data_IF_423911938945
#
_entry.id   IF_423911938945
#
_cell.length_a   1.000
_cell.length_b   1.000
_cell.length_c   1.000
_cell.angle_alpha   90.00
_cell.angle_beta   90.00
_cell.angle_gamma   90.00
#
_symmetry.space_group_name_H-M   'P 1'
#
loop_
_entity.id
_entity.type
_entity.pdbx_description
1 polymer ?
#
# COMPACT_ATOMS: atom_id res chain seq x y z
N UNK A 1 11.74 11.23 11.09
CA UNK A 1 11.86 11.35 10.01
C UNK A 1 12.94 10.50 9.51
N UNK A 2 13.27 10.11 7.77
CA UNK A 2 13.65 9.17 7.48
C UNK A 2 14.82 10.18 5.68
N UNK A 3 15.78 9.20 5.91
CA UNK A 3 16.17 9.86 4.73
C UNK A 3 16.00 8.70 3.36
N UNK A 4 15.27 9.03 2.07
CA UNK A 4 15.05 8.39 1.34
C UNK A 4 15.97 8.78 -0.20
N UNK A 5 16.17 7.82 -0.47
CA UNK A 5 16.94 8.02 -2.20
C UNK A 5 15.25 7.34 -3.25
N UNK A 6 15.15 8.20 -3.97
CA UNK A 6 14.01 7.68 -5.07
C UNK A 6 14.46 8.05 -6.26
N UNK A 7 14.30 6.66 -6.89
CA UNK A 7 14.99 6.57 -8.36
C UNK A 7 13.79 6.01 -9.31
N UNK A 8 13.57 7.19 -10.28
CA UNK A 8 12.80 7.07 -11.35
C UNK A 8 11.46 7.84 -10.88
N UNK A 9 11.17 9.07 -11.67
CA UNK A 9 10.05 9.73 -11.24
C UNK A 9 8.93 9.73 -12.39
N UNK A 10 8.47 8.85 -13.12
CA UNK A 10 7.22 8.64 -13.53
C UNK A 10 6.17 9.10 -12.90
N UNK A 11 5.04 8.16 -13.12
CA UNK A 11 3.86 8.36 -12.75
C UNK A 11 3.82 8.26 -11.30
N UNK A 12 4.26 7.01 -10.90
CA UNK A 12 4.18 6.21 -9.44
C UNK A 12 5.42 6.86 -8.82
N UNK A 13 6.75 7.16 -9.28
CA UNK A 13 7.74 7.93 -8.54
C UNK A 13 6.95 9.47 -7.80
N UNK A 14 7.07 9.86 -8.63
CA UNK A 14 6.23 11.37 -8.34
C UNK A 14 5.05 10.87 -7.41
N UNK A 15 4.38 10.33 -7.23
CA UNK A 15 3.23 10.03 -6.32
C UNK A 15 4.17 9.76 -5.03
N UNK A 16 5.19 9.09 -4.91
CA UNK A 16 5.53 8.18 -3.93
C UNK A 16 6.14 9.76 -3.69
N UNK A 17 7.40 10.38 -3.51
CA UNK A 17 7.96 11.62 -3.87
C UNK A 17 7.07 12.80 -2.95
N UNK A 18 5.55 12.80 -3.62
CA UNK A 18 5.03 14.09 -2.97
C UNK A 18 3.96 13.33 -1.63
N UNK A 19 3.72 11.98 -1.70
CA UNK A 19 3.60 11.66 -0.06
C UNK A 19 4.40 11.61 0.73
N UNK A 20 5.65 10.95 0.58
CA UNK A 20 7.22 11.47 1.28
C UNK A 20 7.23 12.48 1.83
N UNK A 21 6.75 13.89 1.14
CA UNK A 21 7.15 15.13 1.18
C UNK A 21 6.05 15.37 2.19
N UNK A 22 4.44 14.89 2.13
CA UNK A 22 3.44 15.41 3.01
C UNK A 22 3.97 14.54 4.39
N UNK A 23 4.89 13.79 4.65
CA UNK A 23 5.10 12.85 5.89
C UNK A 23 6.19 13.65 6.13
N UNK A 24 6.97 14.51 5.85
CA UNK A 24 8.07 15.04 6.30
C UNK A 24 9.43 14.29 6.80
N UNK A 25 9.55 13.56 5.11
CA UNK A 25 10.91 12.96 4.91
C UNK A 25 11.86 14.15 3.93
N UNK A 26 13.12 13.13 4.36
CA UNK A 26 13.97 13.67 3.09
C UNK A 26 14.16 13.04 2.33
N UNK A 27 14.16 13.45 0.95
CA UNK A 27 14.03 13.16 0.25
C UNK A 27 15.27 13.54 -1.40
N UNK A 28 16.29 12.75 -1.53
CA UNK A 28 16.82 12.49 -3.09
C UNK A 28 16.19 12.21 -4.02
N UNK A 29 16.00 12.75 -5.36
CA UNK A 29 15.10 12.36 -6.31
C UNK A 29 16.12 12.04 -7.38
N UNK A 30 16.37 11.26 -8.37
CA UNK A 30 17.40 10.72 -9.80
C UNK A 30 16.00 10.10 -10.63
N UNK A 31 16.03 11.04 -11.60
CA UNK A 31 15.81 10.39 -13.27
C UNK A 31 16.86 10.56 -13.93
N UNK A 32 17.02 10.32 -15.13
CA UNK A 32 17.82 10.43 -16.20
C UNK A 32 17.16 11.92 -17.30
N UNK A 33 15.16 11.94 -16.79
CA UNK A 33 14.99 13.02 -17.46
C UNK A 33 14.84 14.25 -16.83
N UNK A 34 15.32 15.08 -17.25
CA UNK A 34 15.56 16.22 -16.81
C UNK A 34 14.29 16.78 -16.38
N UNK A 35 13.37 16.89 -17.36
CA UNK A 35 11.95 17.68 -17.29
C UNK A 35 10.91 16.79 -16.12
N UNK A 36 11.26 15.44 -15.76
CA UNK A 36 10.78 14.60 -14.91
C UNK A 36 11.33 15.52 -13.28
N UNK A 37 12.38 15.87 -13.57
CA UNK A 37 13.98 16.41 -12.41
C UNK A 37 13.10 17.49 -11.76
N UNK A 38 12.84 18.53 -12.70
CA UNK A 38 12.47 19.80 -12.65
C UNK A 38 11.22 20.24 -12.10
N UNK A 39 10.11 19.08 -12.31
CA UNK A 39 8.63 19.19 -12.07
C UNK A 39 8.40 18.41 -10.66
N UNK A 40 9.73 17.66 -9.80
CA UNK A 40 9.65 17.12 -8.62
C UNK A 40 10.06 17.94 -7.57
N UNK A 41 10.84 18.92 -8.02
CA UNK A 41 11.47 19.63 -7.59
C UNK A 41 10.99 20.59 -5.75
N UNK A 42 9.64 21.11 -5.83
CA UNK A 42 8.58 21.62 -4.55
C UNK A 42 8.45 20.21 -3.79
N UNK A 43 8.90 18.72 -3.93
CA UNK A 43 8.39 17.98 -3.23
C UNK A 43 9.52 17.37 -2.32
N UNK A 44 10.59 17.38 -2.73
CA UNK A 44 12.13 16.78 -2.48
C UNK A 44 13.05 18.08 -1.96
N UNK A 45 13.63 17.09 -1.05
CA UNK A 45 15.15 17.61 -0.66
C UNK A 45 15.86 18.38 -1.57
N UNK A 46 16.41 17.38 -2.47
CA UNK A 46 17.42 17.32 -3.08
C UNK A 46 17.22 16.43 -4.52
N UNK A 47 17.50 16.82 -5.80
CA UNK A 47 17.69 15.74 -6.81
C UNK A 47 18.76 16.44 -7.91
N UNK A 48 18.78 15.05 -8.23
CA UNK A 48 19.90 14.83 -9.41
C UNK A 48 19.37 14.18 -11.14
N UNK A 49 19.97 14.53 -12.18
CA UNK A 49 19.69 14.19 -13.12
C UNK A 49 21.42 13.05 -13.10
N UNK A 50 20.61 11.78 -13.73
CA UNK A 50 21.64 10.98 -13.61
C UNK A 50 21.40 9.33 -14.10
N UNK A 51 22.12 8.94 -14.28
CA UNK A 51 21.28 7.57 -14.79
C UNK A 51 22.20 6.47 -13.90
N UNK A 52 21.11 5.58 -13.06
CA UNK A 52 21.42 4.84 -11.70
C UNK A 52 21.76 3.55 -12.56
N UNK A 53 21.81 3.01 -13.62
CA UNK A 53 22.87 2.09 -13.97
C UNK A 53 24.35 2.22 -14.15
N UNK A 54 24.89 3.49 -13.63
CA UNK A 54 25.94 4.08 -13.77
C UNK A 54 26.37 3.64 -11.95
N UNK A 55 27.30 2.61 -11.71
CA UNK A 55 27.82 2.64 -10.45
C UNK A 55 28.48 3.68 -9.97
N UNK A 56 29.09 4.02 -10.33
CA UNK A 56 30.10 5.23 -10.14
C UNK A 56 29.23 6.76 -10.04
N UNK A 57 28.04 6.62 -10.31
CA UNK A 57 27.04 7.92 -10.55
C UNK A 57 26.59 7.31 -9.02
N UNK A 58 26.21 6.32 -8.83
CA UNK A 58 24.98 6.12 -7.78
C UNK A 58 26.19 5.94 -6.11
N UNK A 59 27.20 5.17 -6.20
CA UNK A 59 28.46 5.34 -5.07
C UNK A 59 28.70 6.92 -4.87
N UNK A 60 28.75 8.02 -5.84
CA UNK A 60 28.92 9.52 -5.27
C UNK A 60 27.25 9.91 -4.78
N UNK A 61 26.31 9.09 -4.51
CA UNK A 61 25.18 9.75 -4.60
C UNK A 61 25.44 9.22 -2.59
N UNK A 62 25.85 8.72 -1.95
CA UNK A 62 26.39 7.68 -0.39
C UNK A 62 25.26 6.80 -0.82
N UNK A 63 24.72 6.10 -1.16
CA UNK A 63 23.59 5.27 -1.46
C UNK A 63 23.36 4.47 0.28
N UNK A 64 24.46 3.83 1.08
CA UNK A 64 24.27 3.24 2.07
C UNK A 64 24.01 4.55 3.57
N UNK A 65 23.97 5.68 2.82
CA UNK A 65 23.62 6.68 4.14
C UNK A 65 21.89 6.92 4.14
N UNK A 66 21.13 6.64 3.59
CA UNK A 66 19.78 6.16 3.19
C UNK A 66 18.92 5.42 3.99
N UNK A 67 17.91 5.51 4.47
CA UNK A 67 17.16 4.63 5.06
C UNK A 67 16.51 3.48 4.23
N UNK A 68 15.96 4.38 3.33
CA UNK A 68 15.36 3.45 2.06
C UNK A 68 15.39 4.05 0.54
N UNK A 69 15.82 3.21 -0.11
CA UNK A 69 15.59 3.48 -1.72
C UNK A 69 14.54 2.76 -2.10
N UNK A 70 14.16 3.50 -2.80
CA UNK A 70 12.90 3.43 -4.02
C UNK A 70 13.23 3.12 -5.37
N UNK A 71 13.06 2.02 -6.06
CA UNK A 71 13.17 2.13 -7.12
C UNK A 71 12.05 1.44 -8.36
N UNK A 72 12.02 2.87 -8.92
CA UNK A 72 10.31 3.09 -9.23
C UNK A 72 10.37 3.31 -11.07
N UNK A 73 11.68 2.72 -11.64
CA UNK A 73 11.45 2.68 -12.81
C UNK A 73 10.39 1.58 -13.81
N UNK A 74 9.97 1.90 -15.14
CA UNK A 74 8.42 1.49 -15.11
C UNK A 74 9.13 1.60 -16.81
N UNK A 75 9.55 1.97 -17.56
CA UNK A 75 10.45 1.99 -19.01
C UNK A 75 11.26 1.06 -19.41
N UNK A 76 12.10 0.86 -18.35
CA UNK A 76 12.73 -0.56 -18.83
C UNK A 76 13.23 -1.40 -17.39
N UNK A 77 12.50 -2.37 -17.52
CA UNK A 77 12.77 -3.79 -16.81
C UNK A 77 14.02 -3.69 -16.21
N UNK A 78 14.90 -3.97 -17.46
CA UNK A 78 16.72 -4.50 -17.30
C UNK A 78 17.09 -3.00 -16.14
N UNK A 79 17.21 -1.97 -16.50
CA UNK A 79 17.28 -0.42 -15.99
C UNK A 79 17.12 -1.18 -14.47
N UNK A 80 15.83 -1.04 -14.56
CA UNK A 80 15.33 -1.51 -13.01
C UNK A 80 16.14 -2.54 -11.88
N UNK A 81 16.48 -3.47 -12.94
CA UNK A 81 17.13 -4.79 -12.15
C UNK A 81 18.55 -4.16 -11.96
N UNK A 82 19.18 -3.78 -12.87
CA UNK A 82 20.47 -3.48 -12.73
C UNK A 82 20.65 -2.19 -11.23
N UNK A 83 19.99 -1.58 -11.40
CA UNK A 83 19.95 -0.29 -10.68
C UNK A 83 19.37 -1.26 -8.87
N UNK A 84 18.78 -1.57 -9.23
CA UNK A 84 18.54 -2.77 -8.05
C UNK A 84 19.77 -3.61 -6.95
N UNK A 85 20.20 -4.19 -7.91
CA UNK A 85 21.30 -5.35 -7.64
C UNK A 85 22.74 -4.11 -7.36
N UNK A 86 22.88 -3.16 -8.18
CA UNK A 86 24.20 -1.95 -7.69
C UNK A 86 23.93 -1.30 -6.79
N UNK A 87 22.24 -1.04 -6.15
CA UNK A 87 22.22 -0.68 -4.84
C UNK A 87 22.65 -0.60 -3.68
N UNK A 88 22.08 -2.28 -3.77
CA UNK A 88 22.07 -3.48 -3.06
C UNK A 88 23.72 -3.93 -2.59
N UNK A 89 24.64 -3.88 -3.75
CA UNK A 89 26.19 -3.98 -3.71
C UNK A 89 26.51 -2.93 -2.98
N UNK A 90 26.05 -1.49 -3.28
CA UNK A 90 26.90 -0.59 -2.24
C UNK A 90 26.23 -0.38 -1.30
N UNK A 91 25.47 -1.46 -0.38
CA UNK A 91 25.48 -0.62 0.46
C UNK A 91 23.62 -0.45 1.39
N UNK A 92 22.90 -0.22 0.37
CA UNK A 92 21.66 -0.19 0.69
C UNK A 92 20.96 -0.63 1.92
N UNK A 93 20.36 0.09 2.70
CA UNK A 93 20.20 -0.76 4.24
C UNK A 93 18.60 -1.26 3.73
N UNK A 94 17.69 -0.87 2.84
CA UNK A 94 16.34 -1.38 2.37
C UNK A 94 15.93 -0.77 0.92
N UNK A 95 16.09 -1.85 0.26
CA UNK A 95 15.98 -1.23 -1.11
C UNK A 95 14.07 -2.21 -1.40
N UNK A 96 13.48 -1.39 -2.23
CA UNK A 96 12.09 -1.57 -2.43
C UNK A 96 11.57 -1.15 -3.88
N UNK A 97 11.53 -2.19 -4.73
CA UNK A 97 11.05 -2.21 -6.46
C UNK A 97 10.07 -1.78 -7.05
N UNK A 98 9.97 -1.39 -7.74
CA UNK A 98 8.14 -1.49 -8.22
C UNK A 98 8.68 -3.01 -9.29
N UNK A 99 7.29 -3.59 -9.56
CA UNK A 99 7.31 -4.56 -10.77
C UNK A 99 5.87 -3.93 -11.45
N UNK A 100 5.68 -5.02 -12.35
CA UNK A 100 4.89 -4.78 -13.59
C UNK A 100 4.19 -6.04 -13.85
N UNK A 101 4.67 -7.00 -13.04
CA UNK A 101 5.01 -8.75 -13.73
C UNK A 101 4.88 -9.67 -12.94
N UNK A 102 4.48 -10.40 -12.55
CA UNK A 102 4.73 -11.31 -11.73
C UNK A 102 6.31 -12.02 -11.87
N UNK A 103 6.42 -12.19 -12.77
CA UNK A 103 7.84 -12.52 -13.13
C UNK A 103 9.30 -11.64 -13.01
N UNK A 104 8.82 -10.27 -13.19
CA UNK A 104 9.79 -9.17 -12.34
C UNK A 104 9.70 -9.16 -10.92
N UNK A 105 8.62 -9.29 -10.16
CA UNK A 105 8.90 -9.37 -9.07
C UNK A 105 9.75 -10.49 -8.61
N UNK A 106 9.84 -11.59 -9.25
CA UNK A 106 11.10 -12.96 -8.67
C UNK A 106 11.97 -12.56 -8.68
N UNK A 107 12.36 -11.56 -9.81
CA UNK A 107 13.78 -11.78 -10.55
C UNK A 107 14.40 -10.28 -9.41
N UNK A 108 13.59 -9.46 -9.19
CA UNK A 108 14.04 -7.92 -7.99
C UNK A 108 14.67 -8.67 -6.94
N UNK A 109 13.12 -9.42 -6.10
CA UNK A 109 13.83 -10.20 -4.90
C UNK A 109 14.82 -10.93 -5.32
N UNK A 110 15.20 -11.67 -6.30
CA UNK A 110 16.45 -13.02 -6.77
C UNK A 110 17.74 -11.63 -6.36
N UNK A 111 17.62 -10.67 -6.63
CA UNK A 111 18.61 -9.74 -7.30
C UNK A 111 19.13 -8.57 -6.65
N UNK A 112 18.39 -8.27 -5.17
CA UNK A 112 18.74 -7.31 -3.86
C UNK A 112 17.93 -6.43 -3.40
N UNK A 113 16.52 -6.67 -3.82
CA UNK A 113 15.43 -6.15 -3.69
C UNK A 113 14.89 -6.60 -2.56
N UNK A 114 14.94 -5.74 -1.27
CA UNK A 114 14.12 -6.31 -0.06
C UNK A 114 12.43 -6.82 -0.21
N UNK A 115 12.06 -5.37 -0.61
CA UNK A 115 10.34 -6.04 -1.28
C UNK A 115 10.38 -5.38 -2.54
N UNK A 116 9.38 -5.75 -2.98
CA UNK A 116 8.35 -5.51 -4.43
C UNK A 116 7.30 -5.11 -3.66
N UNK A 117 6.97 -3.92 -4.60
CA UNK A 117 5.38 -3.43 -4.82
C UNK A 117 5.48 -3.35 -6.71
N UNK A 118 3.84 -4.01 -6.43
CA UNK A 118 3.51 -4.15 -7.83
C UNK A 118 1.94 -3.37 -7.58
N UNK A 119 1.53 -2.10 -8.23
CA UNK A 119 0.84 -1.43 -7.82
C UNK A 119 -0.63 -1.70 -8.44
N UNK A 120 -0.26 -1.95 -9.90
CA UNK A 120 -1.23 -2.08 -10.99
C UNK A 120 -2.37 -3.64 -10.06
N UNK A 121 -1.50 -4.41 -9.53
CA UNK A 121 -1.88 -5.69 -8.92
C UNK A 121 -2.55 -5.39 -7.48
N UNK A 122 -2.24 -5.12 -7.07
CA UNK A 122 -2.49 -4.52 -5.51
C UNK A 122 -3.66 -3.53 -5.87
N UNK A 123 -3.96 -2.57 -6.72
CA UNK A 123 -5.19 -1.88 -6.69
C UNK A 123 -6.22 -2.77 -7.66
N UNK A 124 -5.52 -3.65 -8.49
CA UNK A 124 -6.74 -3.96 -9.08
C UNK A 124 -7.28 -5.12 -8.30
N UNK A 125 -6.50 -5.90 -7.27
CA UNK A 125 -7.35 -6.49 -6.33
C UNK A 125 -8.28 -5.84 -5.60
N UNK A 126 -7.93 -5.02 -4.40
CA UNK A 126 -8.90 -4.06 -4.32
C UNK A 126 -10.09 -3.54 -4.83
N UNK A 127 -9.99 -3.07 -5.98
CA UNK A 127 -11.19 -2.80 -6.91
C UNK A 127 -12.27 -3.89 -7.28
N UNK A 128 -11.26 -4.81 -7.69
CA UNK A 128 -12.37 -6.12 -7.91
C UNK A 128 -12.89 -6.37 -6.44
N UNK A 129 -12.64 -6.25 -5.32
CA UNK A 129 -13.42 -6.97 -4.45
C UNK A 129 -14.27 -5.68 -3.52
N UNK A 130 -14.14 -4.49 -3.92
CA UNK A 130 -14.69 -3.22 -3.62
C UNK A 130 -15.68 -2.88 -4.27
N UNK A 131 -15.82 -3.70 -5.41
CA UNK A 131 -16.96 -3.40 -6.48
C UNK A 131 -17.56 -3.94 -7.29
N UNK A 132 -17.40 -5.66 -6.57
CA UNK A 132 -18.15 -6.84 -7.19
C UNK A 132 -19.65 -7.18 -6.41
N UNK A 133 -18.96 -6.29 -5.30
CA UNK A 133 -21.01 -6.34 -4.64
C UNK A 133 -21.20 -4.74 -3.91
N UNK A 134 -22.53 -4.60 -3.79
CA UNK A 134 -23.11 -3.16 -3.44
C UNK A 134 -23.16 -3.06 -1.91
N UNK A 135 -22.73 -3.97 -1.34
CA UNK A 135 -22.94 -4.10 0.52
C UNK A 135 -21.71 -3.87 1.07
N UNK A 136 -20.30 -4.34 0.16
CA UNK A 136 -19.22 -3.65 0.34
C UNK A 136 -18.47 -2.65 -0.07
N UNK A 137 -18.42 -1.35 1.05
CA UNK A 137 -18.16 -0.15 1.20
C UNK A 137 -16.57 -0.04 1.32
N UNK A 138 -15.61 -0.61 1.69
CA UNK A 138 -14.08 -0.92 1.66
C UNK A 138 -13.88 -2.25 2.21
N UNK A 139 -12.27 -2.46 1.65
CA UNK A 139 -11.52 -3.53 1.48
C UNK A 139 -10.21 -3.31 2.09
N UNK A 140 -9.61 -3.85 3.03
CA UNK A 140 -8.43 -4.19 3.87
C UNK A 140 -7.96 -5.11 3.75
N UNK A 141 -6.69 -5.69 3.12
CA UNK A 141 -6.52 -6.76 3.54
C UNK A 141 -5.12 -6.56 4.70
N UNK A 142 -5.15 -7.42 5.62
CA UNK A 142 -4.47 -7.53 6.71
C UNK A 142 -3.21 -8.70 6.70
N UNK A 143 -3.51 -10.07 6.12
CA UNK A 143 -2.85 -10.72 5.67
C UNK A 143 -3.40 -11.78 4.43
N UNK A 144 -2.45 -13.03 4.56
CA UNK A 144 -3.14 -13.58 3.35
C UNK A 144 -4.61 -14.31 3.05
N UNK A 145 -5.23 -13.97 4.61
CA UNK A 145 -6.94 -14.81 5.02
C UNK A 145 -7.09 -13.97 5.90
N UNK A 146 -6.61 -12.85 6.38
CA UNK A 146 -7.03 -12.17 7.37
C UNK A 146 -7.46 -10.65 6.55
N UNK A 147 -9.26 -9.99 6.70
CA UNK A 147 -8.58 -8.81 6.26
C UNK A 147 -10.13 -8.12 7.07
N UNK A 148 -10.20 -6.48 7.16
CA UNK A 148 -10.82 -5.63 7.59
C UNK A 148 -11.64 -5.28 6.21
N UNK A 149 -13.18 -5.72 6.12
CA UNK A 149 -14.17 -5.21 5.74
C UNK A 149 -14.98 -3.73 5.93
N UNK A 150 -15.46 -2.99 5.28
CA UNK A 150 -16.60 -2.25 5.46
C UNK A 150 -18.00 -2.28 5.04
N UNK A 151 -18.50 -2.94 5.80
CA UNK A 151 -19.98 -3.25 4.99
C UNK A 151 -21.02 -2.51 5.42
N UNK A 152 -22.40 -3.02 4.64
CA UNK A 152 -23.40 -2.32 5.16
C UNK A 152 -23.99 -3.29 6.38
N UNK A 153 -24.97 -2.56 7.47
CA UNK A 153 -25.79 -3.79 7.52
C UNK A 153 -26.96 -4.17 7.50
N UNK A 154 -26.88 -5.46 7.56
CA UNK A 154 -27.50 -6.53 6.71
C UNK A 154 -28.97 -6.55 7.45
N UNK A 155 -29.79 -6.28 6.10
CA UNK A 155 -31.51 -5.88 6.86
C UNK A 155 -32.09 -6.86 7.59
N UNK A 156 -31.89 -7.95 7.95
CA UNK A 156 -32.33 -9.06 9.02
C UNK A 156 -31.56 -8.99 9.82
N UNK A 157 -30.66 -7.48 10.37
CA UNK A 157 -30.10 -7.72 11.42
C UNK A 157 -30.11 -6.42 11.99
N UNK A 158 -31.01 -5.43 11.62
CA UNK A 158 -31.59 -3.96 11.57
C UNK A 158 -32.71 -4.44 12.77
N UNK A 159 -32.11 -3.29 13.64
CA UNK A 159 -32.90 -3.63 15.09
C UNK A 159 -32.65 -4.35 15.97
N UNK A 160 -31.54 -5.18 16.06
CA UNK A 160 -31.38 -6.29 16.96
C UNK A 160 -29.97 -5.30 17.47
N UNK A 161 -29.59 -5.83 18.69
CA UNK A 161 -28.24 -6.10 18.80
C UNK A 161 -27.12 -6.58 18.44
N UNK A 162 -25.41 -6.72 19.02
CA UNK A 162 -24.04 -7.08 18.42
C UNK A 162 -24.69 -8.67 19.23
N UNK A 163 -25.24 -8.32 20.43
CA UNK A 163 -24.71 -10.27 21.22
C UNK A 163 -26.03 -10.28 20.76
N UNK A 164 -27.14 -10.41 20.56
CA UNK A 164 -28.25 -11.23 20.28
C UNK A 164 -27.40 -11.78 18.82
N UNK A 165 -27.04 -11.33 17.97
CA UNK A 165 -26.56 -11.84 16.72
C UNK A 165 -25.09 -13.12 16.90
N UNK A 166 -24.63 -12.73 17.65
CA UNK A 166 -23.45 -13.41 18.50
C UNK A 166 -22.94 -13.95 17.15
N UNK A 167 -22.05 -12.79 16.25
CA UNK A 167 -21.56 -12.95 14.86
C UNK A 167 -19.93 -13.32 15.45
N UNK A 168 -19.33 -13.14 16.61
CA UNK A 168 -17.75 -13.47 17.19
C UNK A 168 -17.71 -15.20 17.07
N UNK A 169 -18.94 -15.64 18.20
CA UNK A 169 -19.07 -17.19 18.19
C UNK A 169 -19.54 -18.36 16.81
N UNK A 170 -20.88 -17.59 16.09
CA UNK A 170 -21.21 -18.14 14.88
C UNK A 170 -20.16 -18.13 13.93
N UNK A 171 -19.10 -16.99 13.88
CA UNK A 171 -18.53 -16.69 12.15
C UNK A 171 -16.99 -16.03 12.72
N UNK A 172 -16.52 -16.30 13.72
CA UNK A 172 -15.11 -15.98 14.36
C UNK A 172 -14.92 -14.72 13.60
N UNK A 173 -15.75 -13.62 14.01
CA UNK A 173 -15.63 -11.98 13.01
C UNK A 173 -15.60 -11.05 14.19
N UNK A 174 -15.02 -10.17 14.19
CA UNK A 174 -14.80 -9.14 15.07
C UNK A 174 -15.57 -7.88 14.24
N UNK A 175 -16.59 -7.60 15.23
CA UNK A 175 -17.02 -6.22 14.49
C UNK A 175 -15.80 -4.84 15.27
N UNK A 176 -15.03 -4.19 14.48
CA UNK A 176 -14.06 -3.05 15.66
C UNK A 176 -14.89 -1.77 15.57
N UNK A 177 -15.37 -1.33 14.73
CA UNK A 177 -16.73 -0.32 14.48
C UNK A 177 -17.55 -0.53 13.89
N UNK A 178 -18.32 0.68 14.60
CA UNK A 178 -19.58 1.11 13.80
C UNK A 178 -19.60 2.47 13.48
N UNK A 179 -19.86 2.62 11.92
CA UNK A 179 -19.62 3.89 11.07
C UNK A 179 -21.24 4.37 10.92
N UNK A 180 -21.42 5.77 11.14
CA UNK A 180 -22.74 6.39 11.05
C UNK A 180 -22.23 7.50 9.59
N UNK A 181 -22.16 7.81 8.84
CA UNK A 181 -21.88 9.05 7.76
C UNK A 181 -20.17 8.91 8.17
N UNK A 182 -19.82 10.02 8.91
CA UNK A 182 -18.46 10.74 9.12
C UNK A 182 -18.01 10.17 10.30
N UNK A 183 -18.85 9.38 11.29
CA UNK A 183 -19.09 9.43 12.69
C UNK A 183 -18.55 8.36 12.97
N UNK A 184 -17.16 7.36 13.58
CA UNK A 184 -16.67 6.30 14.40
C UNK A 184 -16.93 5.83 15.45
N UNK A 185 -17.82 5.02 15.84
CA UNK A 185 -17.92 4.61 17.57
C UNK A 185 -16.97 2.96 17.49
N UNK A 186 -15.97 3.21 18.06
CA UNK A 186 -15.10 2.11 18.24
C UNK A 186 -15.74 1.11 19.83
N UNK A 187 -16.26 1.54 20.33
CA UNK A 187 -16.91 1.14 21.30
C UNK A 187 -18.05 0.49 21.46
N UNK A 188 -17.60 -1.13 21.28
CA UNK A 188 -18.70 -1.82 20.31
C UNK A 188 -18.88 -2.95 21.63
N UNK A 189 -20.40 -2.73 22.58
CA UNK A 189 -20.73 -3.45 23.19
C UNK A 189 -21.65 -4.63 23.01
N UNK A 190 -22.34 -5.99 23.64
CA UNK A 190 -23.01 -6.82 23.28
C UNK A 190 -24.58 -6.00 22.53
N UNK A 191 -24.74 -4.67 23.67
CA UNK A 191 -25.90 -4.28 23.69
C UNK A 191 -25.63 -2.85 22.57
N UNK A 192 -24.71 -2.83 21.83
CA UNK A 192 -24.95 -2.28 20.53
C UNK A 192 -25.88 -2.45 19.59
N UNK A 193 -26.71 -1.58 19.34
CA UNK A 193 -27.97 -1.28 18.53
C UNK A 193 -27.53 -1.13 16.91
N UNK A 194 -27.42 -1.81 16.10
CA UNK A 194 -27.26 -2.00 14.68
C UNK A 194 -28.73 -1.15 13.95
N UNK A 195 -28.27 -0.26 13.15
CA UNK A 195 -29.22 0.64 12.35
C UNK A 195 -29.30 0.19 11.28
N UNK A 196 -30.16 0.74 9.82
CA UNK A 196 -30.28 0.56 8.68
C UNK A 196 -29.32 1.96 7.80
N UNK A 197 -29.24 2.57 8.33
CA UNK A 197 -27.82 3.08 7.63
C UNK A 197 -26.55 3.52 8.59
N UNK A 198 -26.35 2.63 9.39
CA UNK A 198 -25.10 2.35 9.72
C UNK A 198 -23.98 1.74 8.81
N UNK A 199 -22.58 1.44 8.55
CA UNK A 199 -22.08 0.73 8.39
C UNK A 199 -21.04 0.20 9.18
N UNK A 200 -20.33 -1.25 9.25
CA UNK A 200 -19.82 -2.01 10.45
C UNK A 200 -18.14 -2.39 9.62
N UNK A 201 -17.32 -2.34 10.49
CA UNK A 201 -16.54 -2.42 10.49
C UNK A 201 -16.27 -3.45 10.99
N UNK A 202 -15.87 -4.87 10.21
CA UNK A 202 -15.69 -6.63 10.50
C UNK A 202 -14.21 -6.83 10.28
N UNK A 203 -13.42 -7.34 11.36
CA UNK A 203 -12.10 -8.24 10.92
C UNK A 203 -12.34 -9.60 11.43
N UNK A 204 -12.03 -10.77 10.24
CA UNK A 204 -11.52 -12.21 10.47
C UNK A 204 -11.42 -12.25 8.85
N UNK A 205 -11.46 -13.88 8.66
CA UNK A 205 -10.86 -14.15 7.68
C UNK A 205 -11.62 -14.32 6.50
N UNK A 206 -11.32 -14.13 5.35
CA UNK A 206 -12.27 -13.03 4.29
C UNK A 206 -13.16 -14.37 3.86
N UNK A 207 -12.69 -15.95 3.99
CA UNK A 207 -14.26 -16.60 3.65
C UNK A 207 -15.19 -16.89 4.55
N UNK A 208 -15.11 -16.29 5.91
CA UNK A 208 -15.66 -15.78 7.03
C UNK A 208 -16.79 -15.07 7.10
N UNK A 209 -16.00 -13.85 6.49
CA UNK A 209 -16.94 -12.48 6.25
C UNK A 209 -17.82 -12.88 4.82
N UNK A 210 -17.20 -13.47 3.88
CA UNK A 210 -18.05 -13.71 2.66
C UNK A 210 -19.44 -14.24 3.02
N UNK A 211 -18.83 -15.59 4.09
CA UNK A 211 -20.26 -16.30 4.35
C UNK A 211 -21.25 -15.65 5.33
N UNK A 212 -21.08 -14.75 6.37
CA UNK A 212 -21.62 -14.04 6.97
C UNK A 212 -22.26 -12.74 6.47
N UNK A 213 -21.91 -12.31 5.48
CA UNK A 213 -22.69 -10.76 5.07
C UNK A 213 -23.02 -11.49 3.41
N UNK A 214 -22.82 -12.49 3.07
CA UNK A 214 -23.70 -13.36 1.50
C UNK A 214 -23.08 -12.15 0.58
N UNK A 215 -21.73 -12.14 0.59
CA UNK A 215 -21.16 -11.21 -0.52
C UNK A 215 -19.73 -11.86 -1.25
#
# INVERSE_FOLDING_TARGET
>A
MKSVLLIGLGRFGSHIAKQLHSLGHEIMAVDVNEERVNKILPFVTNAQIGDSTDAEFLESLGVGNYDICFVTIGDSFQNSLETTSLLKELGAKLVISRAERDVQEKFLLRNGADKVVYPEKQVAKWASIRYTDDHILDYMEVDSSHAIFEVEVPKEWTGKTVGELDIRKKYRINIIAVKNGREMNMTITPDTLLENHISLLVLGEYKAIQKCFHI
#
